data_IF_788032108950
#
_entry.id   IF_788032108950
#
_cell.length_a   1.000
_cell.length_b   1.000
_cell.length_c   1.000
_cell.angle_alpha   90.00
_cell.angle_beta   90.00
_cell.angle_gamma   90.00
#
_symmetry.space_group_name_H-M   'P 1'
#
loop_
_entity.id
_entity.type
_entity.pdbx_description
1 polymer ?
#
# COMPACT_ATOMS: atom_id res chain seq x y z
N UNK A 1 3.64 -47.91 16.86
CA UNK A 1 2.14 -47.13 16.38
C UNK A 1 2.58 -45.67 17.59
N UNK A 2 2.65 -45.00 16.21
CA UNK A 2 2.95 -43.53 16.44
C UNK A 2 1.87 -42.68 16.30
N UNK A 3 0.60 -42.27 17.15
CA UNK A 3 -0.85 -41.84 16.54
C UNK A 3 -0.47 -40.79 16.39
N UNK A 4 -1.22 -40.59 14.72
CA UNK A 4 -1.35 -39.25 14.27
C UNK A 4 -2.65 -38.38 14.09
N UNK A 5 -2.92 -37.96 15.74
CA UNK A 5 -3.37 -36.72 16.05
C UNK A 5 -2.65 -35.59 15.77
N UNK A 6 -1.49 -35.71 14.76
CA UNK A 6 -0.47 -35.50 14.23
C UNK A 6 -0.11 -34.96 12.92
N UNK A 7 0.55 -33.68 12.70
CA UNK A 7 1.16 -33.02 12.29
C UNK A 7 2.10 -34.34 10.27
N UNK A 8 1.05 -34.11 9.86
CA UNK A 8 1.49 -34.75 8.38
C UNK A 8 2.41 -34.17 7.97
N UNK A 9 4.14 -34.11 8.05
CA UNK A 9 5.04 -33.62 7.20
C UNK A 9 5.31 -33.54 5.53
N UNK A 10 5.02 -32.63 5.19
CA UNK A 10 4.77 -32.78 3.57
C UNK A 10 6.60 -32.29 3.35
N UNK A 11 7.38 -33.59 2.33
CA UNK A 11 8.84 -32.92 2.33
C UNK A 11 8.39 -32.46 1.46
N UNK A 12 9.57 -31.12 1.08
CA UNK A 12 9.58 -30.31 0.09
C UNK A 12 11.19 -30.29 0.06
N UNK A 13 11.32 -30.49 -1.33
CA UNK A 13 13.05 -30.72 -1.80
C UNK A 13 13.71 -29.96 -0.77
N UNK A 14 13.71 -28.46 -0.18
CA UNK A 14 14.49 -27.63 0.84
C UNK A 14 13.85 -27.93 2.23
N UNK A 15 12.65 -28.09 2.41
CA UNK A 15 12.21 -28.53 3.80
C UNK A 15 10.83 -28.88 4.11
N UNK A 16 10.76 -29.65 5.31
CA UNK A 16 9.85 -30.20 5.93
C UNK A 16 8.51 -29.01 5.98
N UNK A 17 7.58 -29.18 5.32
CA UNK A 17 6.27 -28.29 5.83
C UNK A 17 5.30 -28.82 6.44
N UNK A 18 4.68 -28.78 7.64
CA UNK A 18 3.73 -29.56 7.97
C UNK A 18 2.43 -29.13 7.70
N UNK A 19 1.58 -29.80 7.78
CA UNK A 19 0.21 -29.30 7.52
C UNK A 19 -0.44 -28.52 8.03
N UNK A 20 0.01 -28.46 9.83
CA UNK A 20 -0.32 -27.13 10.74
C UNK A 20 0.32 -25.89 10.12
N UNK A 21 1.38 -25.63 9.66
CA UNK A 21 2.48 -24.53 9.04
C UNK A 21 1.61 -24.53 8.25
N UNK A 22 1.09 -25.06 7.21
CA UNK A 22 0.37 -24.78 5.92
C UNK A 22 -1.01 -24.16 6.21
N UNK A 23 -2.05 -24.45 7.29
CA UNK A 23 -3.08 -24.03 8.00
C UNK A 23 -2.87 -22.61 8.63
N UNK A 24 -2.08 -22.51 9.28
CA UNK A 24 -1.17 -21.51 9.85
C UNK A 24 -1.22 -20.22 9.09
N UNK A 25 0.00 -20.38 7.66
CA UNK A 25 0.15 -19.69 7.10
C UNK A 25 -1.11 -19.10 5.98
N UNK A 26 -2.18 -20.01 5.85
CA UNK A 26 -3.47 -19.96 5.08
C UNK A 26 -3.95 -18.89 6.05
N UNK A 27 -4.53 -19.26 7.47
CA UNK A 27 -5.24 -18.79 8.06
C UNK A 27 -4.85 -16.99 8.29
N UNK A 28 -3.16 -17.07 8.55
CA UNK A 28 -2.40 -15.59 8.22
C UNK A 28 -2.85 -14.87 7.32
N UNK A 29 -2.40 -16.30 6.22
CA UNK A 29 -3.38 -15.11 4.91
C UNK A 29 -4.68 -14.22 4.28
N UNK A 30 -5.93 -14.94 4.94
CA UNK A 30 -6.63 -15.33 5.32
C UNK A 30 -6.86 -13.66 6.21
N UNK A 31 -6.55 -13.33 7.27
CA UNK A 31 -6.59 -12.34 8.16
C UNK A 31 -6.39 -11.47 7.87
N UNK A 32 -5.04 -11.32 6.85
CA UNK A 32 -4.39 -10.23 6.23
C UNK A 32 -5.17 -9.34 5.11
N UNK A 33 -5.64 -10.41 4.23
CA UNK A 33 -6.99 -10.19 3.04
C UNK A 33 -7.96 -9.10 3.99
N UNK A 34 -8.54 -9.95 4.84
CA UNK A 34 -10.03 -9.07 6.21
C UNK A 34 -9.15 -7.59 6.16
N UNK A 35 -7.84 -7.52 6.99
CA UNK A 35 -7.33 -6.34 7.59
C UNK A 35 -7.53 -5.31 6.07
N UNK A 36 -6.24 -6.12 4.97
CA UNK A 36 -6.72 -5.38 3.59
C UNK A 36 -7.91 -4.53 3.05
N UNK A 37 -9.11 -5.36 3.03
CA UNK A 37 -10.29 -4.92 2.57
C UNK A 37 -11.10 -3.76 3.59
N UNK A 38 -10.92 -3.94 5.16
CA UNK A 38 -11.35 -2.61 6.48
C UNK A 38 -10.66 -1.63 5.86
N UNK A 39 -9.46 -1.93 5.45
CA UNK A 39 -8.13 -0.63 5.55
C UNK A 39 -8.64 -0.17 3.94
N UNK A 40 -8.96 -0.96 2.94
CA UNK A 40 -9.69 -0.27 1.82
C UNK A 40 -10.35 0.41 1.86
N UNK A 41 -11.49 0.36 2.82
CA UNK A 41 -12.51 0.57 2.63
C UNK A 41 -12.55 2.16 3.77
N UNK A 42 -11.98 2.42 4.78
CA UNK A 42 -12.14 3.02 5.55
C UNK A 42 -11.16 4.17 4.63
N UNK A 43 -9.87 3.76 4.17
CA UNK A 43 -10.07 4.58 2.70
C UNK A 43 -10.84 5.07 1.76
N UNK A 44 -11.62 4.70 1.60
CA UNK A 44 -12.49 5.08 0.19
C UNK A 44 -13.28 6.25 1.06
N UNK A 45 -14.22 6.29 2.02
CA UNK A 45 -14.37 6.93 2.96
C UNK A 45 -13.83 8.34 3.11
N UNK A 46 -12.16 7.93 3.61
CA UNK A 46 -11.44 9.17 3.58
C UNK A 46 -10.97 9.69 1.96
N UNK A 47 -11.16 9.18 0.93
CA UNK A 47 -11.06 10.05 -0.20
C UNK A 47 -12.14 10.53 -0.50
N UNK A 48 -13.21 10.20 -0.71
CA UNK A 48 -14.40 10.56 -0.97
C UNK A 48 -14.70 12.29 0.24
N UNK A 49 -14.43 11.84 1.23
CA UNK A 49 -14.57 13.47 2.24
C UNK A 49 -13.37 14.22 1.75
N UNK A 50 -12.22 13.98 1.29
CA UNK A 50 -11.02 15.28 0.86
C UNK A 50 -11.63 15.32 -0.45
N UNK A 51 -12.09 14.90 -1.56
CA UNK A 51 -12.39 14.92 -2.82
C UNK A 51 -13.63 16.13 -2.47
N UNK A 52 -14.76 15.96 -1.99
CA UNK A 52 -15.74 16.71 -1.88
C UNK A 52 -15.50 17.94 -0.99
N UNK A 53 -14.33 18.03 -0.08
CA UNK A 53 -13.63 19.34 0.35
C UNK A 53 -13.53 20.17 -0.91
N UNK A 54 -12.50 19.64 -2.15
CA UNK A 54 -11.71 19.59 -2.67
C UNK A 54 -12.63 20.36 -4.16
N UNK A 55 -13.44 19.83 -4.05
CA UNK A 55 -14.79 20.12 -5.23
C UNK A 55 -15.45 21.40 -4.77
N UNK A 56 -15.57 21.30 -3.44
CA UNK A 56 -16.22 22.94 -2.74
C UNK A 56 -15.18 23.86 -3.05
N UNK A 57 -13.84 24.38 -2.77
CA UNK A 57 -13.03 24.79 -2.69
C UNK A 57 -12.42 25.29 -4.56
N UNK A 58 -13.26 26.57 -4.68
CA UNK A 58 -12.43 27.62 -5.57
C UNK A 58 -11.11 27.54 -6.06
N UNK A 59 -10.10 27.65 -5.34
CA UNK A 59 -8.76 27.44 -4.84
C UNK A 59 -8.21 26.08 -5.43
N UNK A 60 -8.82 24.82 -5.06
CA UNK A 60 -8.11 23.68 -5.19
C UNK A 60 -7.67 23.16 -6.55
N UNK A 61 -9.02 23.88 -7.90
CA UNK A 61 -7.98 23.36 -9.47
C UNK A 61 -6.51 23.88 -9.73
N UNK A 62 -6.40 25.44 -8.91
CA UNK A 62 -4.97 25.82 -9.01
C UNK A 62 -4.02 25.30 -7.62
N UNK A 63 -4.39 24.78 -6.64
CA UNK A 63 -3.28 24.43 -6.07
C UNK A 63 -2.67 23.00 -6.49
N UNK A 64 -3.86 21.84 -6.89
CA UNK A 64 -3.52 20.90 -7.75
C UNK A 64 -2.21 20.98 -8.64
N UNK A 65 -2.93 21.76 -9.79
CA UNK A 65 -1.80 22.05 -10.76
C UNK A 65 -0.69 22.37 -10.05
N UNK A 66 -0.40 23.72 -9.62
CA UNK A 66 0.87 23.33 -8.59
C UNK A 66 1.04 22.46 -7.87
N UNK A 67 0.52 21.38 -7.15
CA UNK A 67 1.02 20.16 -6.85
C UNK A 67 1.55 19.33 -7.44
N UNK A 68 1.06 19.31 -9.52
CA UNK A 68 1.19 19.05 -10.37
C UNK A 68 2.87 19.00 -10.58
N UNK A 69 2.53 20.42 -11.00
CA UNK A 69 4.72 20.70 -11.30
C UNK A 69 5.47 21.14 -10.07
N UNK A 70 5.46 20.76 -8.58
CA UNK A 70 5.77 20.15 -7.59
C UNK A 70 6.37 18.67 -7.98
N UNK A 71 5.61 18.03 -8.19
CA UNK A 71 5.45 16.82 -8.34
C UNK A 71 6.72 16.29 -9.53
N UNK A 72 6.64 17.01 -10.66
CA UNK A 72 7.18 17.15 -11.74
C UNK A 72 8.55 17.61 -11.61
N UNK A 73 9.11 18.04 -10.61
CA UNK A 73 10.63 18.54 -10.00
C UNK A 73 11.05 17.62 -9.11
N UNK A 74 10.07 16.91 -8.89
CA UNK A 74 11.12 15.56 -7.34
C UNK A 74 10.87 14.27 -8.48
N UNK A 75 11.83 14.41 -9.31
CA UNK A 75 12.04 13.21 -10.47
C UNK A 75 13.16 12.92 -9.92
N UNK A 76 14.00 11.93 -9.91
CA UNK A 76 14.66 10.73 -9.53
C UNK A 76 16.00 10.98 -10.92
N UNK A 77 16.89 11.74 -10.90
CA UNK A 77 18.04 11.66 -12.00
C UNK A 77 18.33 10.93 -12.74
N UNK A 78 18.64 8.94 -12.05
CA UNK A 78 18.85 8.02 -12.46
C UNK A 78 17.49 7.26 -13.14
N UNK A 79 16.48 7.60 -12.57
CA UNK A 79 15.32 6.59 -13.45
C UNK A 79 14.34 7.65 -14.09
N UNK A 80 14.56 8.46 -14.38
CA UNK A 80 14.14 9.73 -14.72
C UNK A 80 12.15 9.78 -13.99
N UNK A 81 11.89 8.89 -13.37
CA UNK A 81 10.88 9.10 -12.37
C UNK A 81 10.35 9.66 -11.14
N UNK A 82 9.15 9.84 -11.17
CA UNK A 82 8.82 10.10 -9.38
C UNK A 82 9.78 9.61 -8.46
N UNK A 83 10.04 10.47 -7.72
CA UNK A 83 11.47 9.79 -6.51
C UNK A 83 10.17 8.69 -5.66
N UNK A 84 11.01 7.37 -5.50
CA UNK A 84 10.24 6.28 -4.78
C UNK A 84 10.31 6.76 -2.89
N UNK A 85 9.71 5.94 -2.75
CA UNK A 85 9.20 5.76 -0.85
C UNK A 85 10.23 6.06 -0.23
N UNK A 86 11.57 5.72 -0.60
CA UNK A 86 12.54 5.62 0.13
C UNK A 86 13.82 6.77 -0.59
N UNK A 87 14.01 8.14 -0.12
CA UNK A 87 14.45 8.81 -0.74
C UNK A 87 16.08 9.33 0.34
N UNK A 88 17.19 9.13 -0.91
CA UNK A 88 18.88 9.43 0.07
C UNK A 88 18.99 10.68 -0.45
N UNK A 89 20.12 11.51 0.38
CA UNK A 89 20.71 12.44 -0.08
C UNK A 89 22.17 12.65 -0.11
N UNK A 90 23.23 12.06 -0.71
CA UNK A 90 24.04 13.05 -0.66
C UNK A 90 24.38 13.92 0.19
N UNK A 91 25.60 13.85 0.82
CA UNK A 91 25.68 14.69 2.30
C UNK A 91 26.67 16.11 1.96
N UNK A 92 27.52 15.35 0.42
CA UNK A 92 28.55 16.81 -0.12
C UNK A 92 28.39 17.17 -1.22
N UNK A 93 27.15 16.57 -1.60
CA UNK A 93 26.83 17.60 -2.72
C UNK A 93 25.11 17.98 -2.85
N UNK A 94 24.54 17.42 -2.09
CA UNK A 94 22.67 18.17 -1.71
C UNK A 94 22.25 16.81 -2.31
N UNK A 95 22.90 15.79 -3.79
CA UNK A 95 22.17 15.63 -5.11
C UNK A 95 20.74 14.45 -4.58
N UNK A 96 19.68 14.59 -4.85
CA UNK A 96 18.88 13.49 -3.99
C UNK A 96 18.33 12.76 -5.06
N UNK A 97 18.12 11.13 -4.66
CA UNK A 97 18.26 9.86 -5.51
C UNK A 97 16.95 9.02 -4.66
N UNK A 98 16.17 8.05 -5.70
CA UNK A 98 15.90 6.87 -5.29
C UNK A 98 17.02 5.95 -4.43
N UNK A 99 16.82 5.32 -3.36
CA UNK A 99 17.68 4.57 -2.55
C UNK A 99 17.31 3.18 -3.77
N UNK A 100 16.73 2.85 -4.32
CA UNK A 100 17.13 1.15 -5.36
C UNK A 100 17.82 1.69 -6.41
N UNK A 101 17.89 2.92 -6.98
CA UNK A 101 18.95 3.50 -8.10
C UNK A 101 20.20 4.02 -7.87
N UNK A 102 20.34 4.41 -6.33
CA UNK A 102 21.57 5.05 -6.11
C UNK A 102 22.23 3.10 -5.45
N UNK A 103 21.86 2.32 -5.25
CA UNK A 103 22.31 0.74 -4.67
C UNK A 103 22.61 -0.14 -5.96
N UNK A 104 21.36 0.45 -6.80
CA UNK A 104 21.95 -0.19 -8.80
C UNK A 104 23.48 0.51 -8.91
N UNK A 105 23.38 1.51 -8.70
CA UNK A 105 24.84 2.00 -9.29
C UNK A 105 26.20 1.78 -8.33
N UNK A 106 25.74 1.80 -6.85
CA UNK A 106 27.39 1.18 -6.34
C UNK A 106 27.39 0.09 -6.89
N UNK A 107 26.71 -1.00 -7.06
CA UNK A 107 26.59 -2.40 -7.61
C UNK A 107 27.26 -2.31 -9.19
N UNK A 108 27.05 -1.32 -9.81
CA UNK A 108 27.58 -0.92 -10.95
C UNK A 108 29.08 -0.85 -11.32
N UNK A 109 29.77 -0.14 -10.53
CA UNK A 109 30.94 0.34 -10.23
C UNK A 109 31.68 -0.82 -10.06
N UNK A 110 30.78 -2.01 -8.73
CA UNK A 110 31.83 -2.94 -7.92
C UNK A 110 32.38 -3.53 -9.15
N UNK A 111 30.72 -4.34 -10.46
CA UNK A 111 31.42 -5.01 -11.43
C UNK A 111 32.37 -4.60 -12.63
N UNK A 112 32.40 -3.40 -12.95
CA UNK A 112 33.63 -2.56 -13.52
C UNK A 112 34.70 -3.08 -12.90
N UNK A 113 35.54 -3.43 -12.23
CA UNK A 113 36.43 -3.11 -11.12
C UNK A 113 37.08 -4.76 -11.23
N UNK A 114 36.95 -5.63 -11.89
CA UNK A 114 36.80 -6.69 -11.67
C UNK A 114 37.93 -7.51 -12.59
N UNK A 115 38.40 -6.22 -13.78
CA UNK A 115 39.34 -6.88 -14.74
C UNK A 115 40.72 -6.78 -14.90
N UNK A 116 41.02 -5.41 -13.42
CA UNK A 116 42.57 -5.06 -13.57
C UNK A 116 43.02 -5.55 -12.33
N UNK A 117 44.10 -7.18 -12.69
CA UNK A 117 44.62 -7.88 -12.00
C UNK A 117 45.81 -7.66 -10.53
N UNK A 118 46.02 -6.34 -11.32
CA UNK A 118 47.35 -6.06 -10.55
C UNK A 118 47.92 -4.71 -9.82
N UNK A 119 47.15 -4.71 -9.22
CA UNK A 119 47.49 -3.34 -8.13
C UNK A 119 46.56 -3.92 -7.06
N UNK A 120 47.16 -4.11 -5.27
CA UNK A 120 46.69 -4.29 -4.61
C UNK A 120 46.04 -3.65 -3.38
N UNK A 121 45.72 -2.25 -4.40
CA UNK A 121 45.10 -1.32 -2.85
C UNK A 121 44.06 0.33 -3.19
N UNK A 122 43.28 -0.66 -4.43
CA UNK A 122 42.01 0.23 -5.19
C UNK A 122 41.06 -0.06 -4.56
N UNK A 123 39.84 0.45 -3.26
CA UNK A 123 38.94 0.53 -2.90
C UNK A 123 38.09 1.16 -3.91
N UNK A 124 37.09 0.65 -4.66
CA UNK A 124 36.22 1.75 -4.74
C UNK A 124 35.15 2.73 -4.88
N UNK A 125 36.03 4.32 -4.65
CA UNK A 125 34.98 4.87 -4.41
C UNK A 125 33.45 5.33 -4.69
N UNK A 126 32.33 5.29 -4.32
CA UNK A 126 30.95 5.14 -4.72
C UNK A 126 31.15 6.95 -4.79
N UNK A 127 31.08 7.29 -6.15
CA UNK A 127 30.64 8.91 -6.60
C UNK A 127 29.51 9.05 -7.27
N UNK A 128 28.93 10.20 -6.72
CA UNK A 128 27.46 10.78 -6.97
C UNK A 128 27.49 10.77 -8.98
N UNK A 129 26.58 10.13 -9.24
CA UNK A 129 25.81 9.80 -10.87
C UNK A 129 25.44 11.26 -11.29
N UNK A 130 25.57 12.20 -10.59
CA UNK A 130 25.47 13.78 -11.39
C UNK A 130 26.76 14.34 -11.26
N UNK A 131 27.50 14.45 -10.34
CA UNK A 131 28.55 16.01 -10.31
C UNK A 131 29.39 14.94 -9.88
N UNK A 132 29.68 13.63 -9.96
CA UNK A 132 30.90 12.87 -9.41
C UNK A 132 31.91 12.88 -8.28
N UNK A 133 31.07 13.96 -7.17
CA UNK A 133 31.37 14.54 -5.44
C UNK A 133 31.63 12.92 -5.37
N UNK A 134 32.77 12.25 -4.48
CA UNK A 134 32.92 11.25 -3.68
C UNK A 134 31.44 11.38 -2.23
N UNK A 135 31.41 10.48 -2.52
CA UNK A 135 30.08 10.39 -1.68
C UNK A 135 31.00 8.90 -0.44
N UNK A 136 30.56 10.02 1.22
CA UNK A 136 30.82 9.01 1.79
C UNK A 136 29.70 8.18 2.47
N UNK A 137 29.47 7.27 2.78
CA UNK A 137 28.84 6.48 3.38
C UNK A 137 29.06 6.48 4.79
N UNK A 138 27.38 6.14 5.80
CA UNK A 138 25.98 5.75 5.40
C UNK A 138 24.97 7.55 4.24
N UNK A 139 25.01 7.39 3.06
CA UNK A 139 24.29 7.98 2.84
C UNK A 139 22.91 8.44 3.96
N UNK A 140 22.30 9.76 4.21
CA UNK A 140 21.36 10.22 5.18
C UNK A 140 19.98 10.01 3.87
N UNK A 141 19.02 9.49 5.38
CA UNK A 141 17.44 9.51 4.64
C UNK A 141 17.10 10.99 4.65
N UNK A 142 16.24 11.48 3.87
CA UNK A 142 15.39 12.59 4.08
C UNK A 142 13.81 11.99 3.91
N UNK A 143 13.59 12.24 5.47
CA UNK A 143 12.35 11.57 5.60
C UNK A 143 11.42 13.17 5.05
N UNK A 144 11.76 14.37 5.28
CA UNK A 144 10.54 15.66 4.79
C UNK A 144 10.61 15.50 3.43
N UNK A 145 11.17 15.03 2.38
CA UNK A 145 11.26 15.17 1.05
C UNK A 145 10.08 13.90 0.68
N UNK A 146 10.49 12.73 1.53
CA UNK A 146 9.70 11.11 1.41
C UNK A 146 8.37 11.48 2.34
N UNK A 147 8.24 12.77 3.31
CA UNK A 147 6.56 13.26 3.40
C UNK A 147 6.47 14.04 2.18
N UNK A 148 6.98 14.85 1.80
CA UNK A 148 6.01 15.68 0.24
C UNK A 148 5.53 14.77 -0.48
N UNK A 149 6.81 13.49 -1.37
CA UNK A 149 6.60 12.86 -2.17
C UNK A 149 5.17 11.92 -2.00
N UNK A 150 5.46 11.88 -0.31
CA UNK A 150 3.77 11.26 -0.25
C UNK A 150 2.36 11.36 -0.02
N UNK A 151 2.96 12.75 0.44
CA UNK A 151 1.70 13.73 0.14
C UNK A 151 0.83 14.32 -1.46
N UNK A 152 2.09 14.53 -2.06
CA UNK A 152 1.76 14.33 -3.56
C UNK A 152 1.16 13.22 -4.34
N UNK A 153 1.50 12.09 -3.81
CA UNK A 153 1.02 10.87 -4.48
C UNK A 153 -0.18 10.40 -3.45
N UNK A 154 -0.47 11.11 -2.49
CA UNK A 154 -1.56 10.86 -1.55
C UNK A 154 -2.86 11.82 -2.28
N UNK A 155 -2.49 13.04 -2.71
CA UNK A 155 -3.39 14.05 -3.06
C UNK A 155 -3.70 13.94 -4.62
N UNK A 156 -2.79 13.22 -5.43
CA UNK A 156 -3.15 13.09 -7.01
C UNK A 156 -3.76 11.36 -6.52
N UNK A 157 -3.59 10.51 -5.71
CA UNK A 157 -4.42 9.20 -5.44
C UNK A 157 -5.88 9.93 -4.62
N UNK A 158 -6.20 10.79 -4.39
CA UNK A 158 -7.68 11.22 -3.67
C UNK A 158 -8.29 11.42 -4.82
N UNK A 159 -7.88 12.62 -5.99
CA UNK A 159 -8.51 12.57 -7.32
C UNK A 159 -8.37 11.51 -8.07
N UNK A 160 -7.95 10.71 -7.94
CA UNK A 160 -8.31 9.55 -9.07
C UNK A 160 -9.44 8.66 -8.75
N UNK A 161 -10.39 7.96 -9.80
CA UNK A 161 -11.46 7.13 -9.16
C UNK A 161 -11.22 6.47 -8.12
N UNK A 162 -11.96 5.56 -7.13
CA UNK A 162 -11.58 4.78 -6.29
C UNK A 162 -11.08 2.90 -6.92
N UNK A 163 -11.99 3.19 -7.54
CA UNK A 163 -11.85 1.58 -8.34
C UNK A 163 -10.52 1.43 -9.26
N UNK A 164 -9.70 2.86 -9.60
CA UNK A 164 -8.84 2.52 -10.37
C UNK A 164 -7.73 2.05 -9.48
N UNK A 165 -7.31 2.64 -8.07
CA UNK A 165 -6.34 2.76 -7.38
C UNK A 165 -6.09 1.48 -6.69
N UNK A 166 -7.77 0.94 -6.58
CA UNK A 166 -8.13 -0.71 -6.28
C UNK A 166 -7.54 -1.51 -7.47
N UNK A 167 -7.36 -1.35 -8.60
CA UNK A 167 -7.28 -2.74 -9.46
C UNK A 167 -5.84 -2.24 -9.72
N UNK A 168 -5.05 -1.18 -9.36
CA UNK A 168 -3.72 -0.73 -9.75
C UNK A 168 -3.03 -1.50 -9.13
N UNK A 169 -3.44 -1.57 -7.04
CA UNK A 169 -2.84 -2.01 -6.03
C UNK A 169 -3.13 -3.80 -6.43
N UNK A 170 -4.34 -4.16 -6.99
CA UNK A 170 -4.58 -5.92 -7.06
C UNK A 170 -3.87 -6.08 -8.30
N UNK A 171 -2.97 -5.68 -9.31
CA UNK A 171 -2.26 -5.99 -10.74
C UNK A 171 -0.84 -5.70 -9.99
N UNK A 172 -0.84 -4.89 -9.03
CA UNK A 172 1.08 -4.94 -8.40
C UNK A 172 1.23 -5.72 -7.52
N UNK A 173 0.34 -6.57 -6.66
CA UNK A 173 0.90 -6.85 -5.79
C UNK A 173 0.43 -8.46 -5.35
N UNK A 174 -1.21 -8.56 -6.25
CA UNK A 174 -1.61 -9.95 -6.04
C UNK A 174 -1.43 -10.68 -6.94
N UNK A 175 -0.31 -11.86 -6.64
CA UNK A 175 -0.11 -12.96 -7.41
C UNK A 175 -1.50 -13.86 -7.12
N UNK A 176 -2.40 -14.28 -7.75
CA UNK A 176 -3.69 -14.68 -7.61
C UNK A 176 -2.97 -16.35 -7.27
N UNK A 177 -3.01 -16.42 -6.11
CA UNK A 177 -3.27 -18.18 -6.05
C UNK A 177 -4.29 -18.57 -6.95
N UNK A 178 -4.18 -19.48 -7.85
CA UNK A 178 -4.90 -19.95 -8.55
C UNK A 178 -5.68 -20.94 -8.02
N UNK A 179 -7.01 -21.13 -8.47
CA UNK A 179 -8.10 -22.26 -7.89
C UNK A 179 -7.72 -23.08 -8.42
N UNK A 180 -6.85 -23.97 -8.36
CA UNK A 180 -6.18 -25.39 -8.67
C UNK A 180 -7.66 -26.40 -8.71
N UNK A 181 -8.10 -26.26 -9.68
CA UNK A 181 -8.85 -27.51 -10.04
C UNK A 181 -8.28 -28.71 -9.60
N UNK A 182 -8.58 -28.92 -8.44
CA UNK A 182 -8.27 -30.84 -7.75
C UNK A 182 -9.05 -31.22 -8.73
N UNK A 183 -7.95 -31.84 -9.67
CA UNK A 183 -8.43 -32.94 -10.67
C UNK A 183 -8.93 -34.02 -9.81
N UNK A 184 -10.31 -34.69 -9.28
CA UNK A 184 -10.80 -35.80 -8.90
C UNK A 184 -10.24 -36.27 -9.46
N UNK A 185 -9.37 -37.07 -9.53
CA UNK A 185 -8.92 -38.57 -10.16
C UNK A 185 -9.57 -39.23 -9.36
N UNK A 186 -11.08 -38.83 -9.00
CA UNK A 186 -11.87 -40.24 -8.78
C UNK A 186 -11.98 -40.76 -10.11
N UNK A 187 -11.07 -41.85 -10.32
CA UNK A 187 -11.33 -42.93 -11.00
C UNK A 187 -13.03 -43.14 -11.71
N UNK A 188 -12.89 -43.57 -12.80
CA UNK A 188 -14.38 -42.92 -13.40
C UNK A 188 -14.87 -45.04 -12.79
N UNK A 189 -15.72 -44.07 -12.08
CA UNK A 189 -17.09 -45.41 -12.08
C UNK A 189 -18.12 -44.67 -11.48
N UNK A 190 -19.36 -44.22 -12.08
CA UNK A 190 -20.97 -43.64 -11.53
C UNK A 190 -20.52 -42.17 -10.19
N UNK A 191 -20.68 -41.55 -10.97
CA UNK A 191 -21.96 -40.55 -10.56
C UNK A 191 -21.89 -39.37 -11.41
N UNK A 192 -23.13 -39.54 -12.03
CA UNK A 192 -24.21 -38.37 -13.13
C UNK A 192 -24.49 -37.26 -11.93
N UNK A 193 -24.94 -36.91 -12.24
CA UNK A 193 -25.88 -35.46 -12.20
C UNK A 193 -25.44 -34.53 -10.64
N UNK A 194 -24.85 -33.78 -10.74
CA UNK A 194 -25.12 -33.01 -10.30
C UNK A 194 -24.49 -31.30 -10.55
N UNK A 195 -24.84 -30.53 -11.42
CA UNK A 195 -24.64 -29.17 -12.52
C UNK A 195 -24.99 -28.03 -11.70
N UNK A 196 -23.71 -27.16 -11.31
CA UNK A 196 -23.85 -25.36 -12.18
C UNK A 196 -24.73 -24.89 -10.81
N UNK A 197 -23.51 -24.61 -9.95
CA UNK A 197 -23.43 -23.46 -8.85
C UNK A 197 -21.84 -22.75 -9.32
N UNK A 198 -21.78 -21.47 -9.67
CA UNK A 198 -21.14 -21.05 -10.12
C UNK A 198 -20.30 -19.98 -8.91
N UNK A 199 -19.77 -20.47 -7.77
CA UNK A 199 -19.22 -19.56 -6.61
C UNK A 199 -18.11 -19.78 -6.92
N UNK A 200 -18.07 -18.37 -6.64
CA UNK A 200 -15.88 -17.48 -6.62
C UNK A 200 -14.93 -18.65 -6.30
N UNK A 201 -13.92 -18.50 -6.54
CA UNK A 201 -12.97 -19.51 -6.76
C UNK A 201 -12.32 -19.60 -5.44
N UNK A 202 -13.22 -19.52 -4.20
CA UNK A 202 -11.99 -19.82 -3.13
C UNK A 202 -12.46 -21.64 -2.35
N UNK A 203 -13.05 -21.99 -3.15
CA UNK A 203 -13.92 -23.30 -3.00
C UNK A 203 -12.19 -24.83 -2.83
N UNK A 204 -11.33 -24.60 -3.60
CA UNK A 204 -10.03 -25.29 -4.33
C UNK A 204 -9.13 -25.78 -2.98
N UNK A 205 -8.69 -24.89 -2.24
CA UNK A 205 -7.40 -25.12 -0.97
C UNK A 205 -8.65 -26.11 -0.04
N UNK A 206 -9.71 -24.65 0.39
CA UNK A 206 -10.17 -25.90 1.39
C UNK A 206 -10.61 -27.40 1.12
N UNK A 207 -11.08 -27.14 -0.07
CA UNK A 207 -11.76 -28.76 -0.81
C UNK A 207 -10.37 -30.00 -0.22
N UNK A 208 -9.56 -29.25 -1.16
CA UNK A 208 -7.72 -29.94 -0.92
C UNK A 208 -7.80 -30.59 0.93
N UNK A 209 -7.71 -29.09 1.90
CA UNK A 209 -7.24 -29.63 3.28
C UNK A 209 -8.58 -30.59 3.57
N UNK A 210 -9.89 -30.33 2.99
CA UNK A 210 -10.88 -31.39 4.08
C UNK A 210 -11.35 -32.32 2.83
N UNK A 211 -10.47 -32.99 2.14
CA UNK A 211 -10.18 -33.99 1.25
C UNK A 211 -8.96 -34.66 2.28
N UNK A 212 -7.98 -33.92 2.44
CA UNK A 212 -7.10 -34.75 2.58
C UNK A 212 -7.40 -35.54 4.50
N UNK A 213 -8.30 -34.44 5.41
CA UNK A 213 -8.97 -34.45 6.41
C UNK A 213 -9.56 -36.13 6.14
N UNK A 214 -9.99 -36.61 5.49
CA UNK A 214 -10.47 -37.58 4.98
C UNK A 214 -10.23 -38.79 4.75
N UNK A 215 -8.96 -38.35 4.25
CA UNK A 215 -7.89 -39.70 3.97
C UNK A 215 -7.24 -40.19 5.31
N UNK A 216 -8.26 -41.05 6.28
CA UNK A 216 -7.56 -41.40 7.69
C UNK A 216 -6.94 -42.57 7.67
N UNK A 217 -6.88 -43.06 6.74
CA UNK A 217 -6.11 -44.80 6.43
C UNK A 217 -5.07 -45.05 5.30
N UNK A 218 -4.27 -44.43 5.27
CA UNK A 218 -2.96 -44.85 4.44
C UNK A 218 -2.73 -44.71 3.25
N UNK A 219 -2.74 -43.70 3.25
CA UNK A 219 -2.59 -43.34 1.41
C UNK A 219 -1.40 -42.78 1.70
N UNK A 220 -0.50 -42.68 1.08
CA UNK A 220 0.92 -42.32 0.61
C UNK A 220 0.96 -41.44 -0.65
N UNK A 221 1.72 -40.40 0.00
CA UNK A 221 1.38 -38.76 -0.72
C UNK A 221 2.29 -39.04 -1.59
N UNK A 222 2.01 -39.11 -3.50
CA UNK A 222 3.33 -39.50 -4.41
C UNK A 222 3.97 -38.41 -4.37
N UNK A 223 4.92 -38.86 -4.76
CA UNK A 223 5.78 -37.48 -4.87
C UNK A 223 5.72 -36.55 -5.56
N UNK A 224 4.56 -36.24 -7.14
CA UNK A 224 4.07 -35.20 -7.68
C UNK A 224 3.51 -34.39 -6.80
N UNK A 225 2.99 -35.25 -5.61
CA UNK A 225 2.34 -33.55 -5.19
C UNK A 225 2.79 -32.99 -4.27
N UNK A 226 4.42 -33.50 -3.83
CA UNK A 226 5.19 -32.42 -2.95
C UNK A 226 5.15 -31.30 -3.63
N UNK A 227 5.57 -31.24 -4.54
CA UNK A 227 6.31 -29.87 -5.18
C UNK A 227 5.00 -29.19 -5.41
N UNK A 228 3.58 -29.51 -5.78
CA UNK A 228 2.54 -28.66 -5.96
C UNK A 228 2.56 -28.11 -4.43
N UNK A 229 2.49 -28.84 -3.43
CA UNK A 229 2.30 -28.03 -1.89
C UNK A 229 3.62 -27.44 -1.49
N UNK A 230 4.86 -27.43 -1.54
CA UNK A 230 5.83 -26.52 -1.71
C UNK A 230 5.71 -25.20 -2.91
N UNK A 231 5.05 -25.35 -3.60
CA UNK A 231 4.82 -24.11 -4.39
C UNK A 231 3.70 -23.36 -4.02
N UNK A 232 2.71 -24.05 -3.87
CA UNK A 232 1.57 -23.08 -3.15
C UNK A 232 2.11 -22.92 -1.50
N UNK A 233 2.37 -23.41 -0.71
CA UNK A 233 2.90 -22.76 0.32
C UNK A 233 4.13 -21.33 0.25
N UNK A 234 4.75 -21.46 -0.58
CA UNK A 234 5.51 -20.29 -0.80
C UNK A 234 4.84 -19.20 -1.48
N UNK A 235 4.06 -19.36 -1.83
CA UNK A 235 2.88 -18.57 -2.98
C UNK A 235 2.31 -18.04 -1.71
N UNK A 236 1.51 -18.79 -1.18
CA UNK A 236 0.85 -18.22 0.10
C UNK A 236 1.46 -17.00 1.05
N UNK A 237 2.77 -18.01 1.53
CA UNK A 237 3.64 -16.89 2.00
C UNK A 237 4.06 -15.04 1.05
N UNK A 238 4.26 -15.57 -0.10
CA UNK A 238 4.88 -14.32 -0.32
C UNK A 238 3.18 -13.63 -1.13
N UNK A 239 2.32 -13.98 -1.50
CA UNK A 239 0.99 -13.31 -0.75
C UNK A 239 0.84 -12.63 0.06
N UNK A 240 0.98 -13.08 1.35
CA UNK A 240 0.99 -12.88 2.36
C UNK A 240 2.05 -11.74 2.34
N UNK A 241 3.21 -11.87 2.16
CA UNK A 241 3.87 -10.49 2.41
C UNK A 241 3.63 -9.32 1.55
N UNK A 242 3.15 -9.90 0.63
CA UNK A 242 2.56 -8.66 -0.67
C UNK A 242 1.26 -7.96 -0.09
N UNK A 243 0.11 -8.78 0.80
CA UNK A 243 -0.88 -8.26 1.54
C UNK A 243 -0.18 -7.47 2.41
N UNK A 244 0.48 -7.92 3.57
CA UNK A 244 1.63 -6.96 4.18
C UNK A 244 1.84 -5.44 3.75
N UNK A 245 2.47 -5.30 2.46
CA UNK A 245 3.07 -4.38 1.92
C UNK A 245 2.20 -3.25 1.82
N UNK A 246 0.77 -3.70 0.41
CA UNK A 246 -0.13 -3.42 0.43
C UNK A 246 -1.15 -2.32 1.38
N UNK A 247 -1.34 -3.40 2.73
CA UNK A 247 -1.83 -2.93 4.10
C UNK A 247 -0.98 -1.29 4.66
N UNK A 248 0.14 -1.37 4.30
CA UNK A 248 1.40 -0.30 5.08
C UNK A 248 1.19 0.50 4.21
N UNK A 249 1.31 0.50 2.95
CA UNK A 249 1.11 1.37 1.77
C UNK A 249 0.06 2.43 2.27
N UNK A 250 -1.35 1.60 2.28
CA UNK A 250 -2.94 2.12 2.50
C UNK A 250 -2.94 2.70 3.87
N UNK A 251 -1.97 2.55 4.87
CA UNK A 251 -2.23 3.15 6.10
C UNK A 251 -1.40 4.21 6.11
N UNK A 252 -0.34 4.52 5.09
CA UNK A 252 0.50 5.61 4.71
C UNK A 252 -0.34 6.63 4.35
N UNK A 253 -0.99 5.83 3.46
CA UNK A 253 -1.76 7.09 2.81
C UNK A 253 -3.44 7.59 3.57
N UNK A 254 -3.98 6.99 4.06
CA UNK A 254 -4.73 7.17 5.09
C UNK A 254 -4.47 8.14 6.38
N UNK A 255 -3.16 8.08 6.55
CA UNK A 255 -3.19 8.65 7.75
C UNK A 255 -2.40 10.75 6.55
N UNK A 256 -1.76 10.32 5.65
CA UNK A 256 -1.99 11.55 4.91
C UNK A 256 -3.13 12.09 5.02
N UNK A 257 -4.58 11.31 4.46
CA UNK A 257 -5.80 11.98 3.94
C UNK A 257 -6.31 12.80 5.49
N UNK A 258 -5.78 12.10 6.73
CA UNK A 258 -5.92 12.36 8.37
C UNK A 258 -5.78 13.92 8.48
N UNK A 259 -4.43 14.00 8.02
CA UNK A 259 -3.28 14.98 8.10
C UNK A 259 -4.08 16.26 7.50
N UNK A 260 -4.61 15.91 6.46
CA UNK A 260 -5.17 16.87 5.31
C UNK A 260 -6.70 17.56 5.92
N UNK A 261 -7.60 16.62 6.21
CA UNK A 261 -8.58 16.96 7.30
C UNK A 261 -8.65 17.53 8.25
N UNK A 262 -7.81 17.38 9.06
CA UNK A 262 -7.76 17.86 10.36
C UNK A 262 -6.96 19.26 10.37
N UNK A 263 -5.94 19.09 9.11
CA UNK A 263 -5.20 21.10 9.02
C UNK A 263 -6.64 21.31 7.98
N UNK A 264 -7.40 21.25 7.46
CA UNK A 264 -9.01 21.87 6.86
C UNK A 264 -9.89 22.29 7.81
N UNK A 265 -9.51 21.29 8.28
CA UNK A 265 -10.95 21.69 9.87
C UNK A 265 -10.60 22.35 10.80
N UNK A 266 -9.42 22.86 10.59
CA UNK A 266 -8.64 23.50 12.01
C UNK A 266 -8.62 25.03 10.86
N UNK A 267 -8.40 25.01 10.10
CA UNK A 267 -8.06 26.20 9.12
C UNK A 267 -9.37 27.26 8.73
N UNK A 268 -10.44 26.23 8.54
CA UNK A 268 -11.74 26.58 8.65
C UNK A 268 -12.22 27.34 9.79
N UNK A 269 -11.93 26.13 10.74
CA UNK A 269 -12.27 27.06 12.25
C UNK A 269 -11.92 28.45 12.19
N UNK A 270 -11.27 28.57 12.34
CA UNK A 270 -9.91 29.95 12.29
C UNK A 270 -10.89 30.83 11.50
N UNK A 271 -10.89 30.57 10.04
CA UNK A 271 -11.50 31.57 9.23
C UNK A 271 -12.46 31.97 9.63
N UNK A 272 -13.82 30.87 10.00
CA UNK A 272 -14.55 31.16 10.82
C UNK A 272 -14.80 32.08 11.90
N UNK A 273 -13.60 32.23 12.84
CA UNK A 273 -13.57 33.29 13.95
C UNK A 273 -13.40 34.45 13.98
N UNK A 274 -12.19 34.80 12.76
CA UNK A 274 -11.78 36.11 12.05
C UNK A 274 -13.34 36.62 11.58
N UNK A 275 -14.15 35.80 10.76
CA UNK A 275 -15.73 36.56 10.19
C UNK A 275 -16.35 37.14 11.39
N UNK A 276 -16.45 36.25 12.61
CA UNK A 276 -17.49 36.48 13.52
C UNK A 276 -16.82 37.60 14.21
N UNK A 277 -15.42 37.30 14.86
CA UNK A 277 -15.18 38.80 15.18
C UNK A 277 -15.05 39.82 14.00
N UNK A 278 -15.22 39.97 13.32
CA UNK A 278 -15.29 41.03 11.92
C UNK A 278 -16.53 41.59 12.09
N UNK A 279 -17.75 40.67 11.90
CA UNK A 279 -18.95 41.33 12.54
C UNK A 279 -19.44 41.76 13.12
N UNK A 280 -18.86 41.23 14.36
CA UNK A 280 -19.12 41.69 15.65
C UNK A 280 -18.37 43.49 15.94
N UNK A 281 -17.37 43.56 15.00
CA UNK A 281 -17.24 44.99 14.93
C UNK A 281 -17.58 45.81 14.33
N UNK A 282 -18.22 45.78 13.56
CA UNK A 282 -19.22 45.91 12.20
C UNK A 282 -20.50 46.15 12.23
N UNK A 283 -21.14 46.00 13.50
CA UNK A 283 -22.65 46.00 14.40
C UNK A 283 -22.90 48.17 14.85
N UNK A 284 -21.63 48.66 14.56
CA UNK A 284 -22.28 50.28 14.66
C UNK A 284 -22.79 51.14 14.35
N UNK A 285 -23.25 50.98 12.77
CA UNK A 285 -23.84 51.96 11.45
C UNK A 285 -24.92 51.26 10.89
N UNK A 286 -26.20 51.58 10.61
CA UNK A 286 -27.21 51.83 10.22
C UNK A 286 -26.71 51.50 8.70
N UNK A 287 -26.81 50.11 8.01
CA UNK A 287 -26.51 49.61 6.68
C UNK A 287 -27.15 48.92 6.56
N UNK A 288 -28.42 48.90 5.19
CA UNK A 288 -29.06 47.48 4.93
C UNK A 288 -28.73 46.28 3.88
N UNK A 289 -27.50 46.64 3.70
CA UNK A 289 -27.02 45.84 2.43
C UNK A 289 -25.57 44.55 2.96
N UNK A 290 -26.17 43.89 4.43
CA UNK A 290 -24.83 43.08 4.88
C UNK A 290 -25.88 41.58 4.50
N UNK A 291 -27.26 41.45 4.57
CA UNK A 291 -27.97 40.52 4.58
C UNK A 291 -28.10 39.32 3.69
N UNK A 292 -27.28 39.84 2.41
CA UNK A 292 -27.23 38.85 1.24
C UNK A 292 -25.65 37.86 1.37
N UNK A 293 -24.50 38.74 1.71
CA UNK A 293 -23.54 37.96 1.86
C UNK A 293 -24.01 37.00 2.95
N UNK A 294 -24.62 37.07 4.73
CA UNK A 294 -24.75 36.43 5.24
C UNK A 294 -25.48 34.48 4.93
N UNK A 295 -26.37 34.69 3.52
CA UNK A 295 -27.16 33.79 2.92
C UNK A 295 -26.47 32.79 2.29
N UNK A 296 -25.43 33.69 1.36
CA UNK A 296 -24.68 32.37 0.29
C UNK A 296 -23.67 31.70 1.39
N UNK A 297 -23.12 32.27 2.77
CA UNK A 297 -22.36 31.68 3.14
C UNK A 297 -23.57 30.64 4.28
N UNK A 298 -24.00 30.93 4.62
CA UNK A 298 -25.17 29.48 5.47
C UNK A 298 -25.45 27.95 4.57
N UNK A 299 -25.66 28.41 3.18
CA UNK A 299 -25.61 27.41 1.75
C UNK A 299 -24.10 26.79 2.05
N UNK A 300 -22.79 27.35 1.76
CA UNK A 300 -21.96 26.43 2.18
C UNK A 300 -21.85 25.80 3.19
N UNK A 301 -22.22 26.56 4.22
CA UNK A 301 -22.31 25.73 5.69
C UNK A 301 -22.96 24.51 5.74
N UNK A 302 -23.94 24.10 5.12
CA UNK A 302 -24.93 23.22 5.51
C UNK A 302 -24.74 22.07 4.90
N UNK A 303 -23.74 21.54 4.23
CA UNK A 303 -23.02 20.85 3.51
C UNK A 303 -21.93 20.12 4.77
N UNK A 304 -21.23 20.87 5.59
CA UNK A 304 -20.58 20.49 6.46
C UNK A 304 -20.43 19.94 7.56
N UNK A 305 -21.88 20.14 8.28
CA UNK A 305 -21.94 20.19 9.72
C UNK A 305 -22.57 18.56 9.76
N UNK A 306 -22.75 17.56 9.01
CA UNK A 306 -22.79 16.64 9.69
C UNK A 306 -21.71 15.27 9.77
N UNK A 307 -21.39 15.02 10.78
CA UNK A 307 -20.59 13.62 11.49
C UNK A 307 -19.34 14.47 11.56
N UNK A 308 -18.85 14.88 12.37
CA UNK A 308 -17.94 15.13 13.34
C UNK A 308 -17.69 14.39 14.97
N UNK A 309 -18.09 12.98 14.54
CA UNK A 309 -17.99 12.11 15.77
C UNK A 309 -16.60 11.14 15.95
N UNK A 310 -15.20 12.15 16.26
CA UNK A 310 -14.23 11.22 16.36
C UNK A 310 -14.06 10.26 17.22
N UNK A 311 -13.47 8.89 16.92
CA UNK A 311 -13.52 8.10 17.63
C UNK A 311 -12.15 8.38 19.14
N UNK A 312 -12.97 8.53 20.01
CA UNK A 312 -11.50 8.49 21.16
C UNK A 312 -11.15 7.48 21.47
N UNK A 313 -9.65 7.33 21.73
CA UNK A 313 -8.94 6.44 22.48
C UNK A 313 -8.03 5.73 21.14
N UNK A 314 -7.02 5.86 21.17
CA UNK A 314 -5.48 5.01 21.01
C UNK A 314 -4.60 5.41 21.56
N UNK A 315 -4.33 4.92 22.93
CA UNK A 315 -3.03 5.01 24.03
C UNK A 315 -2.20 3.95 23.54
N UNK A 316 -0.91 4.51 22.91
CA UNK A 316 0.34 3.35 22.63
C UNK A 316 0.74 2.83 23.83
#
# INVERSE_FOLDING_TARGET
>A
MVDLSTDKIIVTIDRLVTTSELRRAYKEWNDRREEQTRVSHELGLFRKRVHDILKSDRHAEKEMHAATLLKNQLKCPICCSFMSDIIVRIQECGHVFCRTCLVQWEHSLESMSCDSSDSEDYEPQLTCPLCRTDVFLPVSREPTLRFFVRLLSGVELAMEPHHAVDLRLKNQLYIPVPPERIVSRTSATHFTTLNRVQTKGYHAIASYLRATSRLQHGAIILPSDSDVIASTFDLVRQSTRSLLHIIQIQKGERHILEILLTYYSASFAAYRAELSASFLKSSDADTPSAIDAAQDLKNVFACSATHAQLPEKYSC
#
